data_IF_181165297848
#
_entry.id   IF_181165297848
#
_cell.length_a   1.000
_cell.length_b   1.000
_cell.length_c   1.000
_cell.angle_alpha   90.00
_cell.angle_beta   90.00
_cell.angle_gamma   90.00
#
_symmetry.space_group_name_H-M   'P 1'
#
loop_
_entity.id
_entity.type
_entity.pdbx_description
1 polymer ?
#
# COMPACT_ATOMS: atom_id res chain seq x y z
N UNK A 1 28.03 -9.12 4.68
CA UNK A 1 27.31 -8.48 5.61
C UNK A 1 26.21 -8.41 5.65
N UNK A 2 25.53 -9.24 6.49
CA UNK A 2 23.95 -9.82 6.47
C UNK A 2 23.30 -8.30 6.51
N UNK A 3 22.09 -8.52 5.83
CA UNK A 3 20.98 -7.34 5.76
C UNK A 3 20.03 -7.89 6.96
N UNK A 4 20.18 -6.68 7.39
CA UNK A 4 19.12 -7.57 8.81
C UNK A 4 17.89 -6.48 8.62
N UNK A 5 17.01 -7.98 8.30
CA UNK A 5 15.35 -7.32 7.75
C UNK A 5 14.57 -7.52 8.72
N UNK A 6 13.61 -6.03 8.60
CA UNK A 6 12.96 -5.58 9.68
C UNK A 6 11.81 -6.06 10.25
N UNK A 7 11.69 -5.35 11.67
CA UNK A 7 10.66 -6.44 12.58
C UNK A 7 9.38 -6.13 12.13
N UNK A 8 8.50 -7.20 12.33
CA UNK A 8 7.36 -7.15 12.11
C UNK A 8 6.21 -5.88 12.73
N UNK A 9 5.50 -5.35 12.81
CA UNK A 9 5.03 -4.38 12.94
C UNK A 9 3.88 -5.06 13.82
N UNK A 10 4.08 -3.99 15.14
CA UNK A 10 3.11 -4.31 16.25
C UNK A 10 1.94 -3.73 15.74
N UNK A 11 1.10 -3.90 16.11
CA UNK A 11 -0.77 -3.76 16.27
C UNK A 11 -0.78 -2.22 16.67
N UNK A 12 -1.44 -1.22 16.10
CA UNK A 12 -1.21 0.34 16.43
C UNK A 12 -2.65 0.72 17.39
N UNK A 13 -2.40 1.41 17.89
CA UNK A 13 -3.72 1.09 18.89
C UNK A 13 -4.80 2.04 18.73
N UNK A 14 -4.54 2.43 17.48
CA UNK A 14 -5.90 2.97 16.48
C UNK A 14 -6.38 1.58 15.97
N UNK A 15 -5.93 0.78 15.84
CA UNK A 15 -6.78 -1.02 15.24
C UNK A 15 -7.01 -1.36 15.96
N UNK A 16 -6.20 -1.61 17.57
CA UNK A 16 -6.32 -2.21 18.32
C UNK A 16 -7.79 -1.53 19.52
N UNK A 17 -7.88 -0.08 19.31
CA UNK A 17 -8.92 0.31 20.08
C UNK A 17 -10.20 -0.36 19.24
N UNK A 18 -10.38 -1.12 17.88
CA UNK A 18 -11.46 -1.43 17.25
C UNK A 18 -11.97 -2.33 17.26
N UNK A 19 -10.92 -3.61 18.27
CA UNK A 19 -11.04 -4.88 18.53
C UNK A 19 -10.40 -6.04 17.57
N UNK A 20 -10.81 -7.12 17.78
CA UNK A 20 -9.69 -8.02 17.07
C UNK A 20 -10.08 -8.02 15.81
N UNK A 21 -8.98 -7.96 14.92
CA UNK A 21 -9.02 -7.94 13.30
C UNK A 21 -9.76 -9.41 12.84
N UNK A 22 -10.65 -9.22 11.88
CA UNK A 22 -11.66 -10.17 11.40
C UNK A 22 -10.00 -10.86 10.37
N UNK A 23 -10.16 -12.59 10.70
CA UNK A 23 -9.24 -13.10 10.59
C UNK A 23 -9.20 -12.76 8.83
N UNK A 24 -10.26 -12.75 7.62
CA UNK A 24 -9.61 -12.88 6.41
C UNK A 24 -9.26 -11.63 6.21
N UNK A 25 -9.47 -10.59 6.72
CA UNK A 25 -8.74 -9.24 6.58
C UNK A 25 -6.69 -9.42 7.07
N UNK A 26 -6.88 -9.65 8.42
CA UNK A 26 -5.40 -10.09 8.28
C UNK A 26 -4.91 -11.14 7.38
N UNK A 27 -5.43 -12.25 7.07
CA UNK A 27 -4.73 -13.02 5.55
C UNK A 27 -4.63 -12.60 4.92
N UNK A 28 -5.58 -11.43 4.00
CA UNK A 28 -5.58 -10.89 3.40
C UNK A 28 -4.22 -10.16 3.03
N UNK A 29 -3.72 -9.31 4.20
CA UNK A 29 -2.93 -8.66 3.52
C UNK A 29 -1.24 -9.34 3.78
N UNK A 30 -1.29 -10.90 4.33
CA UNK A 30 0.06 -11.73 3.81
C UNK A 30 -0.33 -12.80 2.79
N UNK A 31 -1.55 -12.42 2.29
CA UNK A 31 -1.85 -13.26 0.63
C UNK A 31 -1.17 -13.16 -0.45
N UNK A 32 -0.90 -14.35 -1.38
CA UNK A 32 -0.18 -14.15 -2.44
C UNK A 32 -0.53 -12.97 -3.29
N UNK A 33 -1.92 -12.58 -3.65
CA UNK A 33 -2.26 -11.64 -4.39
C UNK A 33 -2.21 -10.25 -3.54
N UNK A 34 -1.70 -9.87 -2.78
CA UNK A 34 -1.18 -8.71 -1.70
C UNK A 34 0.38 -8.75 -2.01
N UNK A 35 1.29 -9.99 -1.62
CA UNK A 35 2.34 -9.59 -2.17
C UNK A 35 3.23 -9.31 -3.86
N UNK A 36 1.61 -10.39 -4.55
CA UNK A 36 2.02 -10.25 -6.29
C UNK A 36 1.76 -8.83 -6.35
N UNK A 37 0.77 -8.33 -6.09
CA UNK A 37 0.41 -6.86 -6.42
C UNK A 37 1.24 -5.81 -6.06
N UNK A 38 1.87 -6.04 -4.78
CA UNK A 38 3.05 -4.78 -4.13
C UNK A 38 4.18 -5.22 -5.22
N UNK A 39 4.54 -6.41 -5.72
CA UNK A 39 6.05 -6.44 -5.90
C UNK A 39 5.37 -6.27 -8.05
N UNK A 40 4.24 -5.92 -8.29
CA UNK A 40 4.01 -5.65 -10.00
C UNK A 40 3.77 -4.11 -9.77
N UNK A 41 3.85 -3.57 -8.68
CA UNK A 41 3.34 -1.92 -8.53
C UNK A 41 4.87 -1.30 -8.27
N UNK A 42 5.24 -1.90 -7.34
CA UNK A 42 6.41 -1.06 -6.66
C UNK A 42 7.85 -1.59 -7.54
N UNK A 43 7.60 -2.76 -8.31
CA UNK A 43 8.85 -3.24 -8.53
C UNK A 43 9.02 -4.44 -7.50
N UNK A 44 10.57 -5.01 -7.63
CA UNK A 44 11.41 -5.80 -6.60
C UNK A 44 12.53 -6.25 -6.53
N UNK A 45 13.23 -5.24 -5.69
CA UNK A 45 14.97 -5.07 -6.49
C UNK A 45 15.43 -5.63 -5.08
N UNK A 46 16.02 -6.92 -5.86
CA UNK A 46 17.01 -7.68 -4.83
C UNK A 46 18.34 -7.36 -4.65
N UNK A 47 18.78 -5.91 -4.27
CA UNK A 47 19.74 -5.49 -4.25
C UNK A 47 19.38 -3.60 -3.71
N UNK A 48 19.95 -3.48 -2.57
CA UNK A 48 20.58 -2.16 -1.90
C UNK A 48 20.71 -1.14 -3.07
N UNK A 49 19.86 -0.29 -3.99
CA UNK A 49 20.25 0.77 -4.88
C UNK A 49 20.61 2.46 -3.92
N UNK A 50 21.01 3.05 -4.38
CA UNK A 50 20.58 4.47 -4.21
C UNK A 50 19.68 5.38 -5.05
N UNK A 51 18.48 5.39 -4.40
CA UNK A 51 17.35 5.92 -5.44
C UNK A 51 17.67 7.24 -5.18
N UNK A 52 18.15 8.02 -6.65
CA UNK A 52 18.12 8.99 -7.10
C UNK A 52 16.68 9.91 -6.96
N UNK A 53 15.82 9.34 -7.24
CA UNK A 53 14.13 10.37 -7.49
C UNK A 53 13.83 10.39 -6.12
N UNK A 54 14.63 9.69 -4.36
CA UNK A 54 14.59 9.85 -3.25
C UNK A 54 15.65 10.09 -2.46
N UNK A 55 16.59 11.20 -3.33
CA UNK A 55 17.44 12.19 -2.60
C UNK A 55 18.90 11.30 -2.51
N UNK A 56 19.28 9.71 -2.74
CA UNK A 56 20.00 8.79 -2.74
C UNK A 56 19.85 8.13 -1.76
N UNK A 57 18.15 8.10 -1.09
CA UNK A 57 17.81 6.77 0.08
C UNK A 57 18.23 5.59 -0.58
N UNK A 58 18.61 4.77 0.57
CA UNK A 58 18.91 3.39 0.31
C UNK A 58 17.99 2.72 0.27
N UNK A 59 17.60 2.14 -0.73
CA UNK A 59 15.92 1.50 -1.43
C UNK A 59 16.48 0.21 -1.85
N UNK A 60 15.47 -0.77 -1.66
CA UNK A 60 15.45 -2.40 -1.87
C UNK A 60 14.15 -2.86 -1.94
N UNK A 61 13.99 -3.95 -2.54
CA UNK A 61 12.60 -4.72 -2.82
C UNK A 61 11.88 -4.17 -3.41
N UNK A 62 10.35 -4.12 -2.77
CA UNK A 62 9.27 -3.36 -3.08
C UNK A 62 9.48 -2.25 -2.50
N UNK A 63 10.57 -1.09 -2.84
CA UNK A 63 11.23 -0.23 -2.35
C UNK A 63 10.98 0.45 -0.45
N UNK A 64 11.52 -0.46 0.06
CA UNK A 64 11.57 -0.21 0.98
C UNK A 64 12.79 0.06 1.57
N UNK A 65 12.66 1.65 2.42
CA UNK A 65 14.05 2.47 2.63
C UNK A 65 14.64 2.88 4.07
N UNK A 66 14.33 1.67 4.81
CA UNK A 66 14.58 1.45 5.95
C UNK A 66 16.71 1.67 6.06
N UNK A 67 16.72 2.32 6.98
CA UNK A 67 18.01 2.82 7.24
C UNK A 67 19.00 2.16 8.75
N UNK A 68 20.02 2.10 8.47
CA UNK A 68 21.52 2.03 7.54
C UNK A 68 21.73 0.72 6.74
N UNK A 69 20.70 0.35 5.53
CA UNK A 69 20.62 -0.13 5.00
C UNK A 69 22.29 -0.24 3.66
N UNK A 70 23.16 -0.85 3.80
CA UNK A 70 24.52 -0.74 2.64
C UNK A 70 24.24 -0.52 1.53
N UNK A 71 24.57 -0.07 0.52
CA UNK A 71 24.50 0.11 -0.95
C UNK A 71 24.80 -1.33 -1.46
N UNK A 72 24.43 -1.65 -2.71
CA UNK A 72 24.90 -2.78 -3.05
C UNK A 72 25.18 -4.09 -2.27
N UNK A 73 24.35 -4.41 -0.93
CA UNK A 73 24.05 -5.76 -0.52
C UNK A 73 22.97 -6.02 -1.49
N UNK A 74 22.51 -7.97 -1.50
CA UNK A 74 21.88 -8.42 -2.53
C UNK A 74 21.27 -9.12 -1.53
N UNK A 75 20.01 -9.54 -1.40
CA UNK A 75 18.58 -10.18 -1.10
C UNK A 75 18.24 -11.17 -1.77
N UNK A 76 18.27 -12.24 -0.92
CA UNK A 76 17.42 -13.76 -1.47
C UNK A 76 15.53 -13.21 -1.57
N UNK A 77 15.15 -13.91 -2.61
CA UNK A 77 13.77 -13.72 -2.43
C UNK A 77 13.00 -13.96 -1.65
N UNK A 78 13.45 -14.46 -0.49
CA UNK A 78 12.75 -14.67 0.81
C UNK A 78 13.37 -13.85 1.65
N UNK A 79 14.57 -12.94 2.01
CA UNK A 79 14.37 -12.01 2.28
C UNK A 79 13.43 -10.80 1.84
N UNK A 80 13.35 -10.99 0.71
CA UNK A 80 12.64 -9.68 0.10
C UNK A 80 11.40 -9.93 0.10
N UNK A 81 10.65 -10.95 0.33
CA UNK A 81 9.45 -11.66 1.00
C UNK A 81 8.87 -11.52 2.56
N UNK A 82 10.13 -11.50 2.99
CA UNK A 82 9.97 -11.04 4.71
C UNK A 82 9.59 -9.35 4.68
N UNK A 83 10.67 -8.91 3.69
CA UNK A 83 11.00 -7.00 3.71
C UNK A 83 9.17 -6.42 3.46
N UNK A 84 8.79 -7.11 2.27
CA UNK A 84 7.64 -6.91 1.57
C UNK A 84 6.37 -7.46 2.66
N UNK A 85 6.34 -8.62 2.94
CA UNK A 85 5.24 -8.66 4.24
C UNK A 85 5.30 -7.23 5.60
N UNK A 86 6.39 -6.88 6.22
CA UNK A 86 6.62 -5.87 7.01
C UNK A 86 6.13 -4.60 6.35
N UNK A 87 5.93 -4.66 4.95
CA UNK A 87 5.64 -3.21 4.36
C UNK A 87 3.99 -3.24 4.54
N UNK A 88 3.43 -4.94 3.90
CA UNK A 88 2.19 -5.11 3.69
C UNK A 88 1.22 -4.97 5.16
N UNK A 89 1.79 -5.45 6.06
CA UNK A 89 1.74 -5.41 7.50
C UNK A 89 1.33 -3.98 7.95
N UNK A 90 2.81 -3.33 8.04
CA UNK A 90 2.45 -1.71 8.43
C UNK A 90 1.62 -0.47 7.37
N UNK A 91 1.29 -0.83 6.03
CA UNK A 91 0.27 0.13 5.73
C UNK A 91 -1.16 -0.39 5.89
N UNK A 92 -0.85 -1.98 5.95
CA UNK A 92 -2.27 -2.60 6.02
C UNK A 92 -3.11 -1.91 7.42
N UNK A 93 -2.13 -2.03 8.58
CA UNK A 93 -2.67 -1.85 9.66
C UNK A 93 -2.86 0.08 10.08
N UNK A 94 -2.41 0.85 9.04
CA UNK A 94 -2.34 2.04 9.19
C UNK A 94 -4.06 2.09 8.08
N UNK A 95 -4.40 1.68 7.37
CA UNK A 95 -5.65 1.44 6.75
C UNK A 95 -6.87 0.83 7.59
N UNK A 96 -6.61 -0.14 8.22
CA UNK A 96 -7.42 -0.66 8.86
C UNK A 96 -8.01 -0.09 9.96
N UNK A 97 -6.48 1.03 10.83
CA UNK A 97 -6.67 1.99 11.67
C UNK A 97 -7.90 3.31 11.39
N UNK A 98 -7.82 3.48 9.95
CA UNK A 98 -8.38 4.34 9.10
C UNK A 98 -10.17 4.13 8.72
N UNK A 99 -9.97 3.33 8.96
CA UNK A 99 -11.36 2.81 7.66
C UNK A 99 -12.15 1.94 8.61
N UNK A 100 -13.86 2.36 8.11
CA UNK A 100 -14.58 1.31 8.73
C UNK A 100 -14.46 -0.03 8.29
N UNK A 101 -14.68 -1.45 9.00
CA UNK A 101 -14.01 -2.25 8.71
C UNK A 101 -15.16 -2.90 7.95
N UNK A 102 -17.05 -3.17 8.76
CA UNK A 102 -18.00 -3.47 8.00
C UNK A 102 -17.76 -2.44 6.27
N UNK A 103 -17.24 -1.89 6.21
CA UNK A 103 -17.06 -1.46 4.20
C UNK A 103 -15.47 -2.10 3.98
N UNK A 104 -14.87 -3.15 4.41
CA UNK A 104 -13.90 -3.67 3.74
C UNK A 104 -14.23 -5.10 3.78
N UNK A 105 -13.34 -5.62 2.29
CA UNK A 105 -13.61 -6.92 2.12
C UNK A 105 -11.59 -6.99 1.56
N UNK A 106 -11.52 -8.11 1.59
CA UNK A 106 -10.04 -9.02 1.76
C UNK A 106 -9.50 -7.70 0.15
N UNK A 107 -10.23 -7.86 -1.15
CA UNK A 107 -9.70 -7.49 -2.56
C UNK A 107 -9.50 -5.99 -1.74
N UNK A 108 -10.61 -5.18 -1.30
CA UNK A 108 -10.56 -4.32 -0.77
C UNK A 108 -9.39 -3.27 -0.20
N UNK A 109 -9.44 -3.90 1.00
CA UNK A 109 -8.16 -3.65 2.16
C UNK A 109 -6.66 -3.83 1.27
N UNK A 110 -6.57 -4.86 0.21
CA UNK A 110 -5.31 -4.93 -0.68
C UNK A 110 -5.23 -3.92 -1.57
N UNK A 111 -6.37 -3.57 -2.02
CA UNK A 111 -6.43 -2.00 -2.94
C UNK A 111 -6.24 -0.80 -2.20
N UNK A 112 -6.37 -0.58 -1.44
CA UNK A 112 -6.23 0.60 -0.59
C UNK A 112 -5.26 0.59 0.10
N UNK A 113 -4.41 -0.98 0.56
CA UNK A 113 -3.20 -0.70 0.84
C UNK A 113 -1.92 -0.49 -0.23
N UNK A 114 -2.57 -1.08 -0.97
CA UNK A 114 -1.53 -0.51 -2.53
C UNK A 114 -1.33 1.06 -2.69
N UNK A 115 -2.34 1.58 -2.56
CA UNK A 115 -2.71 3.33 -2.52
C UNK A 115 -2.02 3.38 -1.65
N UNK A 116 -2.55 3.41 0.19
CA UNK A 116 -1.55 3.79 1.12
C UNK A 116 0.06 3.68 0.91
N UNK A 117 0.57 2.51 0.54
CA UNK A 117 2.11 2.69 0.22
C UNK A 117 2.69 3.49 -1.20
N UNK A 118 2.11 3.80 -2.21
CA UNK A 118 2.12 4.70 -3.13
C UNK A 118 2.15 6.51 -2.29
N UNK A 119 1.19 6.89 -1.75
CA UNK A 119 0.94 7.99 -1.61
C UNK A 119 1.24 8.43 -0.35
N UNK A 120 1.23 7.45 0.66
CA UNK A 120 1.86 7.50 1.97
C UNK A 120 0.50 7.57 3.25
N UNK A 121 0.93 6.81 4.30
CA UNK A 121 -0.41 6.37 5.23
C UNK A 121 -1.22 7.51 5.52
N UNK A 122 -0.42 8.76 5.53
CA UNK A 122 -1.36 9.71 6.53
C UNK A 122 -2.17 10.35 5.41
N UNK A 123 -1.68 10.65 4.16
CA UNK A 123 -2.08 11.41 2.85
C UNK A 123 -3.50 10.01 2.18
N UNK A 124 -3.40 9.01 2.74
CA UNK A 124 -4.66 7.85 2.25
C UNK A 124 -5.34 7.97 3.42
N UNK A 125 -5.33 7.94 4.82
CA UNK A 125 -6.02 7.94 5.18
C UNK A 125 -7.27 9.47 5.75
N UNK A 126 -6.71 10.68 5.18
CA UNK A 126 -6.97 11.93 4.78
C UNK A 126 -7.57 12.21 3.46
N UNK A 127 -7.40 11.29 3.03
CA UNK A 127 -8.07 11.23 1.37
C UNK A 127 -9.45 11.31 1.38
N UNK A 128 -10.09 12.18 0.29
CA UNK A 128 -11.36 12.19 -0.12
C UNK A 128 -11.60 10.70 -0.76
N UNK A 129 -11.39 9.70 -1.03
CA UNK A 129 -11.80 8.47 -1.61
C UNK A 129 -11.83 7.23 0.11
N UNK A 130 -10.98 7.64 1.07
CA UNK A 130 -10.87 6.66 2.35
C UNK A 130 -12.69 7.42 2.78
N UNK A 131 -12.85 8.82 3.39
CA UNK A 131 -13.57 9.52 3.76
C UNK A 131 -15.22 8.94 3.09
N UNK A 132 -15.41 8.72 1.73
CA UNK A 132 -16.33 8.24 1.20
C UNK A 132 -16.61 6.86 1.28
N UNK A 133 -14.98 6.13 1.41
CA UNK A 133 -15.51 4.71 2.00
C UNK A 133 -16.38 4.60 3.14
N UNK A 134 -15.58 5.06 4.45
CA UNK A 134 -15.97 5.39 5.85
C UNK A 134 -17.24 5.76 6.19
N UNK A 135 -17.83 6.74 5.22
CA UNK A 135 -19.49 7.36 4.85
C UNK A 135 -20.27 6.38 4.08
N UNK A 136 -19.80 5.25 3.79
CA UNK A 136 -20.85 3.85 3.53
C UNK A 136 -20.88 3.84 1.65
N UNK A 137 -19.94 5.25 1.17
CA UNK A 137 -20.36 5.58 0.33
C UNK A 137 -19.15 5.10 -0.76
N UNK A 138 -19.18 3.48 -0.98
CA UNK A 138 -18.19 2.33 -1.30
C UNK A 138 -17.25 2.57 -2.50
N UNK A 139 -18.31 2.46 -3.70
CA UNK A 139 -18.24 2.78 -4.90
C UNK A 139 -17.78 3.89 -5.14
N UNK A 140 -17.95 5.18 -5.02
CA UNK A 140 -17.67 6.38 -5.18
C UNK A 140 -16.36 6.26 -4.54
N UNK A 141 -16.26 6.25 -3.14
CA UNK A 141 -14.67 6.25 -2.76
C UNK A 141 -13.60 5.36 -3.35
N UNK A 142 -13.71 4.19 -3.87
CA UNK A 142 -12.93 3.48 -4.85
C UNK A 142 -12.79 3.51 -6.18
N UNK A 143 -14.01 4.83 -7.01
CA UNK A 143 -13.70 5.36 -8.08
C UNK A 143 -12.58 6.70 -7.85
N UNK A 144 -12.62 7.17 -6.58
CA UNK A 144 -11.81 8.36 -6.20
C UNK A 144 -10.68 8.37 -6.20
N UNK A 145 -9.88 6.67 -5.86
CA UNK A 145 -8.66 6.20 -6.02
C UNK A 145 -7.93 6.86 -7.77
N UNK A 146 -8.68 6.53 -8.63
CA UNK A 146 -8.19 6.78 -9.99
C UNK A 146 -8.90 7.93 -10.88
N UNK A 147 -10.21 8.56 -10.15
CA UNK A 147 -10.82 9.39 -10.97
C UNK A 147 -11.59 10.33 -9.92
N UNK A 148 -11.83 11.75 -10.57
CA UNK A 148 -12.40 12.95 -9.70
C UNK A 148 -13.97 12.83 -9.79
N UNK A 149 -14.74 13.19 -9.27
CA UNK A 149 -15.75 13.38 -9.63
C UNK A 149 -16.40 13.58 -11.09
N UNK A 150 -15.57 14.59 -11.61
CA UNK A 150 -15.74 14.75 -13.02
C UNK A 150 -15.37 13.75 -14.10
N UNK A 151 -14.17 12.91 -13.54
CA UNK A 151 -14.21 11.79 -14.47
C UNK A 151 -12.71 12.01 -14.88
N UNK A 152 -12.06 12.96 -14.52
CA UNK A 152 -10.09 13.32 -14.85
C UNK A 152 -9.88 12.69 -13.77
N UNK A 153 -8.43 12.23 -13.92
CA UNK A 153 -7.47 11.61 -13.58
C UNK A 153 -7.38 12.08 -11.91
N UNK A 154 -7.42 11.23 -11.02
CA UNK A 154 -7.05 11.73 -9.49
C UNK A 154 -6.15 10.81 -9.23
N UNK A 155 -5.53 11.63 -8.33
CA UNK A 155 -3.91 10.90 -7.63
C UNK A 155 -3.04 10.41 -8.49
N UNK A 156 -3.12 10.75 -9.31
CA UNK A 156 -1.93 10.68 -10.88
C UNK A 156 -1.08 11.67 -11.30
N UNK A 157 -0.80 12.60 -10.51
CA UNK A 157 0.26 14.13 -10.92
C UNK A 157 1.02 13.82 -9.35
N UNK A 158 2.49 13.91 -9.80
CA UNK A 158 3.50 14.40 -8.86
C UNK A 158 4.26 15.70 -9.40
N UNK A 159 4.28 16.94 -8.50
CA UNK A 159 5.03 17.86 -9.05
C UNK A 159 3.86 18.91 -10.13
N UNK A 160 2.74 18.43 -9.70
CA UNK A 160 1.71 19.42 -10.64
C UNK A 160 2.14 18.74 -12.05
N UNK A 161 2.72 17.29 -12.86
CA UNK A 161 3.01 16.71 -13.55
C UNK A 161 1.61 15.89 -13.74
N UNK A 162 0.75 15.00 -15.15
CA UNK A 162 0.53 14.27 -14.94
C UNK A 162 0.95 13.22 -15.61
N UNK A 163 1.36 11.63 -14.62
CA UNK A 163 1.95 10.39 -15.20
C UNK A 163 1.38 9.90 -15.43
N UNK A 164 1.61 8.84 -16.36
CA UNK A 164 0.65 7.87 -17.09
C UNK A 164 0.78 6.15 -16.12
N UNK A 165 1.68 6.56 -15.92
CA UNK A 165 1.85 5.26 -14.61
C UNK A 165 1.46 5.27 -13.86
N UNK A 166 0.93 6.41 -13.45
CA UNK A 166 0.25 6.98 -11.48
C UNK A 166 -1.27 6.23 -12.04
N UNK A 167 -1.54 6.66 -13.17
CA UNK A 167 -2.90 6.37 -13.42
C UNK A 167 -3.27 5.39 -13.74
N UNK A 168 -2.14 4.65 -13.99
CA UNK A 168 -2.62 3.11 -14.94
C UNK A 168 -2.35 2.44 -13.35
N UNK A 169 -1.40 2.68 -12.23
CA UNK A 169 -1.67 2.10 -11.09
C UNK A 169 -2.79 2.16 -10.25
N UNK A 170 -3.44 3.64 -9.95
CA UNK A 170 -4.51 4.48 -9.65
C UNK A 170 -5.99 3.09 -10.18
N UNK A 171 -6.12 2.88 -11.57
CA UNK A 171 -6.94 1.72 -11.62
C UNK A 171 -6.62 0.88 -11.08
N UNK A 172 -5.50 -0.13 -11.60
CA UNK A 172 -5.50 -1.44 -10.77
C UNK A 172 -5.65 -1.42 -9.34
N UNK A 173 -5.55 -0.25 -8.63
CA UNK A 173 -6.10 -0.30 -6.87
C UNK A 173 -7.55 0.26 -7.26
N UNK A 174 -8.27 0.56 -7.41
CA UNK A 174 -9.47 0.83 -8.12
C UNK A 174 -10.36 -0.33 -8.38
N UNK A 175 -9.65 -1.18 -9.34
CA UNK A 175 -10.21 -2.40 -9.67
C UNK A 175 -10.38 -3.04 -8.29
N UNK A 176 -9.13 -3.35 -7.93
CA UNK A 176 -9.31 -4.82 -6.42
C UNK A 176 -10.10 -3.48 -5.49
N UNK A 177 -10.43 -2.67 -5.16
CA UNK A 177 -11.08 -1.53 -4.53
C UNK A 177 -12.79 -2.24 -4.86
N UNK A 178 -12.72 -2.09 -5.85
CA UNK A 178 -14.05 -2.62 -6.80
C UNK A 178 -14.75 -4.05 -6.72
N UNK A 179 -13.73 -4.90 -6.41
CA UNK A 179 -13.82 -6.22 -6.93
C UNK A 179 -14.85 -7.15 -6.50
N UNK A 180 -15.61 -6.90 -4.88
CA UNK A 180 -16.67 -7.19 -4.73
C UNK A 180 -18.35 -6.42 -4.81
N UNK A 181 -17.55 -5.22 -5.71
CA UNK A 181 -19.42 -4.51 -6.07
C UNK A 181 -19.87 -5.51 -6.96
N UNK A 182 -19.62 -5.87 -7.23
CA UNK A 182 -20.34 -6.92 -8.53
C UNK A 182 -21.79 -7.82 -8.31
#
# INVERSE_FOLDING_TARGET
MTLKLPSLPRIPAAVARKGAIPAVLLAALTSPLAYGTLERLEGNVKQVYADHLAGGIPTYCAGRTDPPEVIGTKLTDDQCREVNKVTLLEYGYAVLGCVNWDYLTATRLIGLTMFAVNVGKAAACGSQPFQQINAGRIEQGCNLLALRYDGTPNWSYAGGVFYQGLQNRRQAERKLCREDLQ
#
